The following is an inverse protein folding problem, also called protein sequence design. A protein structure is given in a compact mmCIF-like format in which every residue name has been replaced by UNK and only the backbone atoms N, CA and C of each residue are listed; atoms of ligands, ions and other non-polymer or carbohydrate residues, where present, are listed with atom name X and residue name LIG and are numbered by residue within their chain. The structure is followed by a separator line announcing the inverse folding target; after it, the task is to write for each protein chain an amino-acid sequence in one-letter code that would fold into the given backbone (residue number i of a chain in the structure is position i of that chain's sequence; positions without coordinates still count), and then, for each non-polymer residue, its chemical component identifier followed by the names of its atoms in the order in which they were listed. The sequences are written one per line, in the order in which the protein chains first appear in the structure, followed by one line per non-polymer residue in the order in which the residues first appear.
data_IF_060345893393
#
_entry.id   IF_060345893393
#
_cell.length_a   1.000
_cell.length_b   1.000
_cell.length_c   1.000
_cell.angle_alpha   90.00
_cell.angle_beta   90.00
_cell.angle_gamma   90.00
#
_symmetry.space_group_name_H-M   'P 1'
#
loop_
_entity.id
_entity.type
_entity.pdbx_description
1 polymer ?
#
# COMPACT_ATOMS: atom_id res chain seq x y z
N UNK A 1 24.96 28.45 -21.24
CA UNK A 1 25.72 26.84 -20.98
C UNK A 1 24.68 26.35 -19.81
N UNK A 2 24.35 24.58 -20.35
CA UNK A 2 23.63 23.48 -20.13
C UNK A 2 21.98 24.19 -19.49
N UNK A 3 21.26 24.05 -20.31
CA UNK A 3 20.38 22.68 -20.30
C UNK A 3 20.56 21.63 -19.20
N UNK A 4 19.12 21.35 -18.39
CA UNK A 4 18.50 20.27 -18.02
C UNK A 4 16.89 20.50 -18.12
N UNK A 5 15.98 19.92 -18.94
CA UNK A 5 15.32 19.47 -18.68
C UNK A 5 14.69 18.59 -17.70
N UNK A 6 14.23 18.48 -16.48
CA UNK A 6 13.69 18.02 -15.80
C UNK A 6 12.54 16.81 -16.16
N UNK A 7 12.86 15.97 -16.59
CA UNK A 7 11.50 15.23 -17.07
C UNK A 7 11.02 13.92 -15.87
N UNK A 8 10.23 14.91 -14.83
CA UNK A 8 9.56 14.16 -13.94
C UNK A 8 8.81 12.91 -14.59
N UNK A 9 9.22 11.73 -15.05
CA UNK A 9 8.93 10.28 -15.34
C UNK A 9 7.17 10.30 -13.76
N UNK A 10 6.13 10.41 -14.08
CA UNK A 10 4.81 10.31 -13.32
C UNK A 10 4.78 9.21 -13.74
N UNK A 11 5.08 7.71 -13.06
CA UNK A 11 4.61 6.44 -13.18
C UNK A 11 3.82 6.66 -12.04
N UNK A 12 2.38 6.71 -13.41
CA UNK A 12 0.65 6.17 -12.77
C UNK A 12 0.91 4.85 -12.39
N UNK A 13 1.09 4.27 -11.02
CA UNK A 13 0.66 3.19 -11.21
C UNK A 13 -0.99 2.99 -11.43
N UNK A 14 -1.57 2.24 -12.15
CA UNK A 14 -2.60 2.06 -12.05
C UNK A 14 -3.01 0.62 -11.45
N UNK A 15 -4.15 1.30 -10.46
CA UNK A 15 -4.34 0.64 -9.27
C UNK A 15 -5.55 -0.63 -9.84
N UNK A 16 -5.35 -1.79 -9.66
CA UNK A 16 -6.17 -3.08 -10.70
C UNK A 16 -6.78 -3.09 -9.40
N UNK A 17 -8.42 -2.78 -9.44
CA UNK A 17 -9.60 -2.65 -8.24
C UNK A 17 -9.96 -4.35 -8.99
N UNK A 18 -9.28 -5.37 -7.98
CA UNK A 18 -9.69 -6.58 -7.95
C UNK A 18 -10.85 -7.00 -6.77
N UNK A 19 -12.29 -6.98 -7.50
CA UNK A 19 -13.39 -7.38 -6.56
C UNK A 19 -12.80 -8.69 -6.36
N UNK A 20 -12.83 -9.61 -5.16
CA UNK A 20 -12.79 -10.56 -4.75
C UNK A 20 -14.03 -10.57 -3.95
N UNK A 21 -14.33 -11.84 -4.08
CA UNK A 21 -15.77 -12.36 -2.90
C UNK A 21 -15.14 -12.17 -1.44
N UNK A 22 -16.49 -12.01 -0.89
CA UNK A 22 -16.46 -12.30 0.61
C UNK A 22 -16.59 -12.93 1.24
N UNK A 23 -16.17 -14.23 1.66
CA UNK A 23 -16.00 -15.32 2.73
C UNK A 23 -14.85 -15.88 2.94
N UNK A 24 -14.32 -15.39 3.96
CA UNK A 24 -13.46 -15.91 5.33
C UNK A 24 -13.53 -15.04 5.74
N UNK A 25 -12.79 -15.45 7.14
CA UNK A 25 -12.71 -14.43 8.26
C UNK A 25 -11.12 -13.47 7.95
N UNK A 26 -11.14 -12.72 6.85
CA UNK A 26 -9.58 -12.14 6.34
C UNK A 26 -9.60 -11.15 6.83
N UNK A 27 -8.39 -10.89 7.97
CA UNK A 27 -8.16 -9.60 8.51
C UNK A 27 -7.57 -9.06 7.35
N UNK A 28 -7.69 -7.63 6.61
CA UNK A 28 -6.91 -6.53 6.04
C UNK A 28 -6.80 -6.07 6.86
N UNK A 29 -4.88 -5.51 6.03
CA UNK A 29 -4.00 -4.87 6.58
C UNK A 29 -3.75 -4.03 6.25
N UNK A 30 -2.93 -2.55 6.73
CA UNK A 30 -2.29 -1.56 6.40
C UNK A 30 -0.81 -1.98 6.31
N UNK A 31 0.33 -1.85 5.63
CA UNK A 31 1.63 -2.22 5.62
C UNK A 31 2.02 -1.04 5.00
N UNK A 32 3.44 -0.44 5.86
CA UNK A 32 4.26 0.19 5.02
C UNK A 32 5.34 -0.29 4.67
N UNK A 33 5.49 0.44 3.22
CA UNK A 33 7.30 0.11 2.65
C UNK A 33 8.33 0.58 3.80
N UNK A 34 9.19 0.47 4.10
CA UNK A 34 10.44 0.74 4.83
C UNK A 34 11.20 1.92 3.70
N UNK A 35 11.52 1.30 2.18
CA UNK A 35 12.35 1.82 1.20
C UNK A 35 11.27 3.41 0.38
N UNK A 36 9.96 3.14 0.52
CA UNK A 36 9.25 4.24 0.04
C UNK A 36 8.38 5.26 0.75
N UNK A 37 8.47 4.50 2.03
CA UNK A 37 7.60 4.98 2.70
C UNK A 37 5.31 4.94 2.21
N UNK A 38 5.59 4.49 1.47
CA UNK A 38 4.08 3.93 0.65
C UNK A 38 3.19 2.88 1.83
N UNK A 39 2.06 3.47 2.10
CA UNK A 39 1.03 2.46 2.52
C UNK A 39 0.19 1.81 1.78
N UNK A 40 0.22 0.33 2.07
CA UNK A 40 -0.90 -0.74 0.85
C UNK A 40 -1.95 -1.20 1.77
N UNK A 41 -2.50 -1.26 1.39
CA UNK A 41 -3.65 -2.77 1.77
C UNK A 41 -2.96 -4.17 0.88
N UNK A 42 -2.96 -5.08 2.37
CA UNK A 42 -2.73 -6.31 2.24
C UNK A 42 -4.29 -7.34 2.74
N UNK A 43 -4.11 -8.15 1.96
CA UNK A 43 -5.59 -9.11 2.77
C UNK A 43 -4.83 -10.67 2.90
N UNK A 44 -5.24 -11.41 3.69
CA UNK A 44 -5.01 -12.93 4.20
C UNK A 44 -5.10 -14.05 3.50
N UNK A 45 -6.24 -13.58 2.55
CA UNK A 45 -6.41 -14.13 1.04
C UNK A 45 -5.58 -14.45 0.17
N UNK A 46 -4.77 -13.38 0.01
CA UNK A 46 -3.64 -13.56 -1.10
C UNK A 46 -2.44 -14.37 -0.64
N UNK A 47 -2.83 -15.51 -1.81
CA UNK A 47 -1.86 -16.40 -1.29
C UNK A 47 -0.72 -16.21 -1.20
N UNK A 48 0.13 -15.40 -1.41
CA UNK A 48 1.18 -14.64 -1.25
C UNK A 48 1.42 -13.64 -0.79
N UNK A 49 2.23 -13.23 0.63
CA UNK A 49 2.59 -12.08 1.46
C UNK A 49 3.54 -11.55 0.13
N UNK A 50 3.31 -9.73 0.23
CA UNK A 50 3.83 -8.88 -0.30
C UNK A 50 5.22 -9.16 -0.66
N UNK A 51 5.86 -9.03 -1.98
CA UNK A 51 6.89 -9.57 -2.15
C UNK A 51 7.93 -8.57 -1.57
N UNK A 52 8.88 -8.65 -0.48
CA UNK A 52 10.05 -8.92 -0.14
C UNK A 52 11.39 -8.47 -0.80
N UNK A 53 11.86 -7.60 -1.48
CA UNK A 53 13.33 -7.88 -2.22
C UNK A 53 14.44 -6.78 -2.04
N UNK A 54 15.93 -7.39 -1.45
CA UNK A 54 16.47 -6.55 -1.28
C UNK A 54 15.68 -5.65 0.30
N UNK A 55 16.50 -4.35 0.14
CA UNK A 55 15.87 -3.27 0.74
C UNK A 55 14.68 -2.75 0.93
N UNK A 56 13.69 -3.79 0.02
CA UNK A 56 12.37 -3.04 0.16
C UNK A 56 11.50 -3.90 1.19
N UNK A 57 11.58 -3.58 2.41
CA UNK A 57 10.73 -4.25 3.31
C UNK A 57 9.75 -3.76 3.62
N UNK A 58 9.03 -4.46 4.44
CA UNK A 58 7.72 -3.76 4.81
C UNK A 58 7.27 -4.03 6.17
N UNK A 59 6.29 -3.21 6.66
CA UNK A 59 5.80 -3.44 8.22
C UNK A 59 4.40 -3.17 8.17
N UNK A 60 3.58 -4.12 9.02
CA UNK A 60 2.47 -3.86 9.46
C UNK A 60 1.90 -3.26 10.48
N UNK A 61 1.18 -1.96 10.10
CA UNK A 61 0.88 -0.49 10.98
C UNK A 61 -0.16 -0.83 11.21
N UNK A 62 -1.28 -1.65 11.05
CA UNK A 62 -2.31 -1.80 11.57
C UNK A 62 -2.80 -2.58 12.04
N UNK A 63 -3.86 -2.62 12.72
CA UNK A 63 -4.51 -4.18 13.28
C UNK A 63 -5.13 -4.48 12.54
N UNK A 64 -5.32 -6.02 12.75
CA UNK A 64 -6.90 -6.42 11.20
C UNK A 64 -7.89 -5.93 11.13
N UNK A 65 -8.15 -5.37 10.28
CA UNK A 65 -9.56 -4.72 9.86
C UNK A 65 -10.61 -5.90 9.03
N UNK A 66 -12.34 -6.08 9.11
CA UNK A 66 -12.96 -6.77 8.57
C UNK A 66 -13.18 -6.50 7.84
N UNK A 67 -12.82 -5.18 7.06
CA UNK A 67 -13.11 -4.56 5.66
C UNK A 67 -12.15 -4.19 4.38
N UNK A 68 -12.21 -4.28 3.61
CA UNK A 68 -11.39 -3.40 2.42
C UNK A 68 -11.63 -1.92 2.54
N UNK A 69 -12.73 -1.32 3.01
CA UNK A 69 -13.12 -0.30 3.14
C UNK A 69 -12.22 0.43 4.48
N UNK A 70 -12.49 -0.41 5.49
CA UNK A 70 -11.74 0.02 6.51
C UNK A 70 -10.31 0.32 6.67
N UNK A 71 -9.54 -0.90 5.65
CA UNK A 71 -7.84 -0.61 5.38
C UNK A 71 -8.17 0.45 4.80
N UNK A 72 -8.97 0.97 3.26
CA UNK A 72 -8.61 1.28 2.74
C UNK A 72 -8.42 3.11 3.39
N UNK A 73 -9.41 3.54 4.14
CA UNK A 73 -10.06 4.43 5.32
C UNK A 73 -8.68 4.76 6.06
N UNK A 74 -8.49 4.09 7.05
CA UNK A 74 -6.76 4.01 7.38
C UNK A 74 -5.63 3.86 6.58
N UNK A 75 -5.42 3.84 5.65
CA UNK A 75 -4.80 4.13 4.48
C UNK A 75 -4.43 5.42 4.31
N UNK A 76 -5.88 5.93 4.05
CA UNK A 76 -6.26 7.70 3.49
C UNK A 76 -5.71 8.54 4.64
N UNK A 77 -6.19 7.76 5.81
CA UNK A 77 -5.76 8.57 7.31
C UNK A 77 -4.91 8.97 7.72
N UNK A 78 -3.84 7.54 7.33
CA UNK A 78 -2.24 7.24 7.56
C UNK A 78 -1.66 8.87 6.49
N UNK A 79 -1.90 8.78 5.27
CA UNK A 79 -1.62 9.68 4.47
C UNK A 79 -1.67 10.95 4.94
N UNK A 80 -3.13 11.37 5.36
CA UNK A 80 -3.73 12.66 5.69
C UNK A 80 -2.74 13.35 7.44
N UNK A 81 -2.04 12.08 7.65
CA UNK A 81 -1.15 12.04 9.29
C UNK A 81 0.32 12.62 8.49
N UNK A 82 0.35 12.51 6.87
CA UNK A 82 1.93 12.64 6.94
C UNK A 82 2.84 11.13 7.08
N UNK A 83 1.79 10.05 7.89
CA UNK A 83 2.61 9.16 7.98
C UNK A 83 2.94 7.49 7.30
N UNK A 84 2.23 8.48 5.88
CA UNK A 84 2.44 7.59 4.56
C UNK A 84 3.17 9.03 3.13
N UNK A 85 4.19 8.51 2.49
CA UNK A 85 3.91 9.20 1.37
C UNK A 85 3.38 9.45 0.04
N UNK A 86 2.69 8.61 -0.20
CA UNK A 86 1.60 8.86 -1.20
C UNK A 86 0.17 8.65 -0.79
#
# INVERSE_FOLDING_TARGET
MRRVLALCAIAGIASSVFAVPASAKVGYYVIRWDNTGICQVWNEDLKYKPFQWGVSTYKVVSKPLPTFTQASDLQIKMRSEHRCTL
#
